data_IF_433370657279
#
_entry.id   IF_433370657279
#
_cell.length_a   1.000
_cell.length_b   1.000
_cell.length_c   1.000
_cell.angle_alpha   90.00
_cell.angle_beta   90.00
_cell.angle_gamma   90.00
#
_symmetry.space_group_name_H-M   'P 1'
#
loop_
_entity.id
_entity.type
_entity.pdbx_description
1 polymer ?
#
# COMPACT_ATOMS: atom_id res chain seq x y z
N UNK A 1 3.71 6.06 1.96
CA UNK A 1 2.74 5.09 0.52
C UNK A 1 4.27 4.13 0.40
N UNK A 2 3.73 2.97 0.67
CA UNK A 2 4.81 1.64 0.48
C UNK A 2 5.37 1.95 -1.08
N UNK A 3 6.49 1.30 -1.38
CA UNK A 3 7.63 1.13 -0.61
C UNK A 3 8.79 2.19 0.13
N UNK A 4 8.22 3.29 0.48
CA UNK A 4 9.09 4.14 1.18
C UNK A 4 8.84 4.33 3.16
N UNK A 5 9.69 2.70 3.30
CA UNK A 5 9.32 2.42 4.82
C UNK A 5 10.80 3.53 5.69
N UNK A 6 10.91 4.77 4.95
CA UNK A 6 12.14 5.26 5.90
C UNK A 6 11.52 6.29 5.34
N UNK A 7 10.73 6.89 4.94
CA UNK A 7 10.00 8.71 4.58
C UNK A 7 10.85 9.53 3.76
N UNK A 8 12.24 8.89 3.41
CA UNK A 8 13.35 9.33 2.06
C UNK A 8 12.57 9.41 0.65
N UNK A 9 12.50 10.35 0.36
CA UNK A 9 12.13 10.84 -1.09
C UNK A 9 10.45 10.96 -0.59
N UNK A 10 9.72 10.77 0.06
CA UNK A 10 8.38 11.36 0.50
C UNK A 10 8.66 12.92 -0.28
N UNK A 11 8.17 13.47 -1.41
CA UNK A 11 7.99 15.06 -1.53
C UNK A 11 7.09 15.03 -0.63
N UNK A 12 6.99 15.85 0.17
CA UNK A 12 5.92 17.15 0.86
C UNK A 12 4.85 16.79 0.69
N UNK A 13 4.72 16.99 -0.47
CA UNK A 13 3.29 17.42 -1.59
C UNK A 13 2.43 16.21 -1.84
N UNK A 14 2.44 14.96 -1.27
CA UNK A 14 1.24 13.71 -1.42
C UNK A 14 0.03 14.23 -1.37
N UNK A 15 -0.55 14.63 -2.62
CA UNK A 15 -1.86 15.40 -2.30
C UNK A 15 -2.85 13.76 -2.68
N UNK A 16 -3.41 13.32 -1.04
CA UNK A 16 -4.27 12.59 -1.30
C UNK A 16 -5.56 12.78 -1.84
N UNK A 17 -5.75 13.82 -2.46
CA UNK A 17 -7.05 13.77 -2.77
C UNK A 17 -7.18 13.65 -4.37
N UNK A 18 -5.79 13.38 -5.09
CA UNK A 18 -5.41 12.50 -6.12
C UNK A 18 -5.42 11.34 -5.93
N UNK A 19 -6.18 10.16 -4.80
CA UNK A 19 -6.19 9.11 -4.89
C UNK A 19 -6.84 8.62 -6.70
N UNK A 20 -5.69 8.45 -7.34
CA UNK A 20 -5.67 7.99 -9.35
C UNK A 20 -5.24 6.77 -9.33
N UNK A 21 -5.68 5.91 -9.71
CA UNK A 21 -5.63 4.50 -10.49
C UNK A 21 -6.79 3.51 -9.98
N UNK A 22 -6.64 2.45 -9.97
CA UNK A 22 -7.85 1.43 -9.40
C UNK A 22 -8.16 1.95 -7.74
N UNK A 23 -9.48 1.75 -7.49
CA UNK A 23 -9.74 2.32 -6.20
C UNK A 23 -11.02 0.88 -6.19
N UNK A 24 -10.28 0.25 -5.08
CA UNK A 24 -11.28 -0.76 -4.26
C UNK A 24 -12.37 -0.25 -2.86
N UNK A 25 -13.21 -0.54 -3.00
CA UNK A 25 -13.83 0.40 -2.23
C UNK A 25 -13.83 -0.79 -0.60
N UNK A 26 -13.80 -0.37 0.87
CA UNK A 26 -13.51 -1.04 1.32
C UNK A 26 -15.14 -2.15 1.83
N UNK A 27 -14.77 -2.86 2.48
CA UNK A 27 -16.11 -3.56 2.84
C UNK A 27 -15.54 -4.87 3.73
N UNK A 28 -16.14 -4.84 5.00
CA UNK A 28 -16.17 -5.99 5.86
C UNK A 28 -15.90 -7.38 5.41
N UNK A 29 -15.26 -7.62 5.61
CA UNK A 29 -14.18 -9.62 5.41
C UNK A 29 -13.36 -9.40 3.93
N UNK A 30 -13.87 -8.56 3.23
CA UNK A 30 -12.75 -8.51 1.87
C UNK A 30 -11.70 -8.45 1.92
N UNK A 31 -10.57 -8.83 1.49
CA UNK A 31 -9.20 -8.91 1.51
C UNK A 31 -8.71 -8.37 -0.12
N UNK A 32 -7.48 -7.78 0.15
CA UNK A 32 -6.79 -7.20 -1.15
C UNK A 32 -5.40 -7.49 -1.38
N UNK A 33 -4.74 -8.86 -2.07
CA UNK A 33 -3.55 -9.26 -2.30
C UNK A 33 -3.39 -8.43 -3.41
N UNK A 34 -1.87 -7.86 -3.42
CA UNK A 34 -1.24 -7.45 -4.50
C UNK A 34 0.57 -7.78 -4.53
N UNK A 35 1.06 -7.90 -5.70
CA UNK A 35 2.46 -7.94 -5.59
C UNK A 35 3.27 -6.52 -5.31
N UNK A 36 4.17 -6.49 -4.66
CA UNK A 36 4.70 -5.16 -5.08
C UNK A 36 6.46 -5.38 -5.65
N UNK A 37 6.64 -6.67 -5.89
CA UNK A 37 8.16 -7.19 -6.75
C UNK A 37 8.10 -8.10 -8.16
N UNK A 38 8.74 -7.56 -8.93
CA UNK A 38 8.63 -8.51 -9.93
C UNK A 38 8.74 -9.68 -9.80
N UNK A 39 8.56 -11.07 -10.67
CA UNK A 39 9.51 -12.03 -10.51
C UNK A 39 11.20 -12.57 -10.18
N UNK A 40 11.60 -11.46 -10.32
CA UNK A 40 13.12 -10.88 -10.50
C UNK A 40 13.57 -10.19 -8.92
N UNK A 41 12.56 -10.09 -8.21
CA UNK A 41 12.58 -9.28 -6.70
C UNK A 41 13.29 -7.89 -7.08
N UNK A 42 13.32 -7.37 -8.18
CA UNK A 42 13.23 -6.04 -8.14
C UNK A 42 11.65 -5.06 -7.72
N UNK A 43 11.70 -4.07 -7.36
CA UNK A 43 10.02 -3.47 -7.02
C UNK A 43 9.37 -2.98 -8.11
N UNK A 44 8.04 -3.11 -8.22
CA UNK A 44 7.35 -2.80 -9.04
C UNK A 44 6.42 -2.03 -8.98
N UNK A 45 6.60 -0.83 -9.45
CA UNK A 45 6.25 0.96 -9.33
C UNK A 45 4.86 1.08 -9.66
N UNK A 46 4.25 0.02 -10.54
CA UNK A 46 2.76 0.34 -10.61
C UNK A 46 2.11 -0.30 -9.37
N UNK A 47 2.71 -1.32 -8.88
CA UNK A 47 2.39 -1.66 -6.98
C UNK A 47 2.00 -0.55 -6.10
N UNK A 48 2.40 0.73 -6.31
CA UNK A 48 2.43 1.99 -5.32
C UNK A 48 1.08 2.21 -5.41
N UNK A 49 0.65 2.06 -3.62
CA UNK A 49 -0.80 2.10 -3.31
C UNK A 49 -1.13 2.76 -1.97
N UNK A 50 -1.91 3.54 -1.87
CA UNK A 50 -2.61 3.83 -0.26
C UNK A 50 -3.70 4.09 -0.06
N UNK A 51 -4.48 4.41 1.29
CA UNK A 51 -5.41 4.89 1.31
C UNK A 51 -5.83 6.25 1.17
N UNK A 52 -6.90 6.31 0.62
CA UNK A 52 -7.60 8.21 0.69
C UNK A 52 -8.29 8.05 2.04
N UNK A 53 -8.07 9.70 1.96
CA UNK A 53 -9.07 9.75 3.36
C UNK A 53 -10.19 9.18 3.97
N UNK A 54 -10.36 9.11 5.33
CA UNK A 54 -11.68 8.31 5.68
C UNK A 54 -12.81 9.66 5.74
N UNK A 55 -13.72 9.93 5.08
CA UNK A 55 -14.42 11.59 5.34
C UNK A 55 -15.87 11.19 6.42
N UNK A 56 -16.27 10.12 6.46
CA UNK A 56 -16.98 9.61 7.29
C UNK A 56 -16.70 8.09 8.31
N UNK A 57 -16.80 8.09 9.46
CA UNK A 57 -16.40 6.97 10.33
C UNK A 57 -15.05 6.83 10.61
N UNK A 58 -14.76 5.20 10.53
CA UNK A 58 -13.41 4.48 10.93
C UNK A 58 -13.16 3.39 9.90
N UNK A 59 -11.92 3.59 9.63
CA UNK A 59 -11.68 2.14 8.53
C UNK A 59 -10.79 1.29 9.48
N UNK A 60 -10.57 0.37 9.55
CA UNK A 60 -9.80 -0.56 10.50
C UNK A 60 -9.77 -1.80 9.19
N UNK A 61 -8.24 -1.82 9.09
CA UNK A 61 -7.36 -2.57 8.25
C UNK A 61 -6.61 -3.61 8.94
N UNK A 62 -6.06 -5.19 8.56
CA UNK A 62 -4.98 -5.83 9.13
C UNK A 62 -4.01 -6.19 7.81
N UNK A 63 -3.03 -5.86 8.01
CA UNK A 63 -2.08 -6.56 6.85
C UNK A 63 -1.19 -7.03 7.15
N UNK A 64 -0.89 -8.31 6.43
CA UNK A 64 -0.13 -9.42 6.49
C UNK A 64 1.09 -8.99 5.37
N UNK A 65 2.12 -8.62 5.77
CA UNK A 65 3.45 -8.78 4.81
C UNK A 65 3.64 -10.46 4.36
N UNK A 66 4.30 -10.67 3.10
CA UNK A 66 4.66 -11.61 2.96
C UNK A 66 6.22 -11.47 2.31
N UNK A 67 7.38 -12.12 2.59
CA UNK A 67 8.27 -12.01 2.31
C UNK A 67 8.74 -13.18 1.33
N UNK A 68 9.75 -13.25 0.56
CA UNK A 68 10.65 -14.12 0.13
C UNK A 68 12.02 -14.59 1.03
N UNK A 69 12.49 -14.05 1.90
CA UNK A 69 13.23 -14.58 2.44
C UNK A 69 12.45 -14.86 4.50
N UNK A 70 12.95 -15.71 4.83
CA UNK A 70 12.60 -16.04 6.42
C UNK A 70 13.24 -14.67 7.17
N UNK A 71 12.43 -13.91 8.32
CA UNK A 71 12.86 -13.00 8.65
C UNK A 71 13.55 -13.41 9.88
N UNK A 72 14.85 -13.40 10.38
CA UNK A 72 15.15 -13.71 11.90
C UNK A 72 15.06 -13.05 12.45
N UNK A 73 14.80 -13.44 13.95
CA UNK A 73 13.95 -12.81 14.78
C UNK A 73 15.02 -11.96 15.70
#
# INVERSE_FOLDING_TARGET
MFPFESAQNMDANYDFRKCIGLKVKPRRGDGLLFYSLFPNGTIDPTSIHGSCAVIRGEKWVATKWIRDQEMDE
#
